data_IF_089178007272
#
_entry.id   IF_089178007272
#
_cell.length_a   1.000
_cell.length_b   1.000
_cell.length_c   1.000
_cell.angle_alpha   90.00
_cell.angle_beta   90.00
_cell.angle_gamma   90.00
#
_symmetry.space_group_name_H-M   'P 1'
#
loop_
_entity.id
_entity.type
_entity.pdbx_description
1 polymer ?
#
# COMPACT_ATOMS: atom_id res chain seq x y z
N UNK A 1 41.18 -80.69 -2.22
CA UNK A 1 41.02 -79.82 -3.51
C UNK A 1 39.65 -79.40 -3.32
N UNK A 2 39.23 -78.36 -3.65
CA UNK A 2 38.40 -77.47 -4.51
C UNK A 2 36.52 -77.66 -4.13
N UNK A 3 36.12 -76.69 -3.20
CA UNK A 3 35.87 -75.95 -3.56
C UNK A 3 34.40 -75.77 -4.58
N UNK A 4 32.82 -75.57 -3.10
CA UNK A 4 32.23 -75.26 -4.14
C UNK A 4 31.34 -74.12 -3.26
N UNK A 5 31.96 -72.89 -3.79
CA UNK A 5 31.33 -71.87 -2.85
C UNK A 5 30.18 -70.77 -3.68
N UNK A 6 28.79 -71.26 -3.08
CA UNK A 6 27.55 -70.15 -3.13
C UNK A 6 28.02 -69.00 -4.35
N UNK A 7 27.07 -69.26 -5.49
CA UNK A 7 26.28 -68.77 -6.37
C UNK A 7 24.67 -67.80 -5.93
N UNK A 8 24.43 -68.41 -5.41
CA UNK A 8 22.88 -67.70 -5.54
C UNK A 8 22.87 -66.50 -3.89
N UNK A 9 23.97 -66.20 -3.31
CA UNK A 9 23.56 -64.81 -2.40
C UNK A 9 23.50 -63.74 -3.35
N UNK A 10 24.15 -63.82 -4.55
CA UNK A 10 24.37 -62.79 -5.69
C UNK A 10 23.12 -61.59 -6.20
N UNK A 11 22.53 -62.97 -6.47
CA UNK A 11 21.10 -62.87 -7.14
C UNK A 11 20.08 -61.99 -6.46
N UNK A 12 20.03 -62.69 -5.28
CA UNK A 12 18.88 -61.71 -4.07
C UNK A 12 19.53 -60.23 -3.73
N UNK A 13 20.22 -60.03 -3.65
CA UNK A 13 20.80 -58.67 -3.31
C UNK A 13 20.36 -57.57 -4.62
N UNK A 14 20.53 -57.97 -5.40
CA UNK A 14 20.47 -57.05 -6.77
C UNK A 14 18.27 -56.57 -6.96
N UNK A 15 17.63 -57.69 -6.66
CA UNK A 15 16.47 -57.31 -6.30
C UNK A 15 16.01 -56.65 -4.76
N UNK A 16 16.37 -56.96 -4.19
CA UNK A 16 16.62 -55.91 -2.91
C UNK A 16 16.83 -54.74 -3.03
N UNK A 17 18.06 -54.27 -3.85
CA UNK A 17 18.83 -52.96 -4.07
C UNK A 17 17.44 -52.14 -5.17
N UNK A 18 16.95 -53.11 -5.80
CA UNK A 18 16.05 -52.49 -6.75
C UNK A 18 14.61 -51.83 -6.22
N UNK A 19 14.51 -52.30 -5.36
CA UNK A 19 13.08 -52.15 -4.13
C UNK A 19 12.92 -50.91 -3.12
N UNK A 20 14.47 -50.61 -2.52
CA UNK A 20 15.09 -49.77 -1.88
C UNK A 20 14.45 -48.36 -2.74
N UNK A 21 15.16 -48.16 -3.57
CA UNK A 21 15.55 -46.83 -4.69
C UNK A 21 14.34 -46.53 -5.17
N UNK A 22 13.06 -47.07 -4.73
CA UNK A 22 11.90 -46.40 -5.26
C UNK A 22 11.03 -45.47 -4.31
N UNK A 23 11.69 -45.87 -3.02
CA UNK A 23 11.09 -45.01 -1.83
C UNK A 23 11.52 -43.71 -1.38
N UNK A 24 12.50 -43.34 -2.17
CA UNK A 24 12.88 -42.24 -2.14
C UNK A 24 12.53 -40.87 -3.02
N UNK A 25 11.19 -41.47 -3.72
CA UNK A 25 11.01 -41.03 -4.68
C UNK A 25 9.52 -39.87 -3.60
N UNK A 26 9.58 -40.13 -2.69
CA UNK A 26 8.05 -38.99 -2.23
C UNK A 26 9.16 -37.51 -2.11
N UNK A 27 9.13 -37.47 -3.09
CA UNK A 27 9.99 -35.58 -3.56
C UNK A 27 8.91 -34.84 -2.64
N UNK A 28 9.25 -34.08 -1.72
CA UNK A 28 8.45 -33.73 -0.87
C UNK A 28 7.61 -32.51 -2.39
N UNK A 29 6.38 -32.71 -2.84
CA UNK A 29 5.93 -32.09 -3.28
C UNK A 29 5.63 -30.63 -2.59
N UNK A 30 6.20 -29.66 -3.01
CA UNK A 30 5.73 -28.54 -2.53
C UNK A 30 4.37 -28.08 -2.42
N UNK A 31 3.93 -28.45 -1.02
CA UNK A 31 2.42 -27.83 -1.13
C UNK A 31 2.66 -26.02 -1.10
N UNK A 32 2.64 -26.33 -2.65
CA UNK A 32 2.03 -24.70 -2.90
C UNK A 32 0.50 -24.44 -2.42
N UNK A 33 0.57 -23.79 -1.39
CA UNK A 33 -0.94 -22.95 -0.80
C UNK A 33 -1.98 -23.12 -1.58
N UNK A 34 -2.50 -24.33 -1.28
CA UNK A 34 -4.01 -24.94 -1.72
C UNK A 34 -4.84 -23.95 -1.36
N UNK A 35 -4.68 -22.92 -2.35
CA UNK A 35 -5.59 -21.96 -2.07
C UNK A 35 -7.44 -22.39 -2.74
N UNK A 36 -7.89 -23.00 -1.78
CA UNK A 36 -9.20 -23.66 -1.97
C UNK A 36 -9.99 -23.70 -3.36
N UNK A 37 -10.30 -23.89 -4.06
CA UNK A 37 -10.76 -24.08 -5.60
C UNK A 37 -11.68 -23.49 -5.31
N UNK A 38 -12.75 -22.82 -5.06
CA UNK A 38 -13.72 -21.67 -4.93
C UNK A 38 -13.08 -20.57 -4.96
N UNK A 39 -11.97 -20.42 -3.97
CA UNK A 39 -11.51 -19.47 -3.95
C UNK A 39 -10.44 -18.35 -5.65
N UNK A 40 -10.32 -19.26 -6.70
CA UNK A 40 -10.03 -18.90 -7.75
C UNK A 40 -10.85 -18.27 -8.63
N UNK A 41 -12.09 -18.45 -8.42
CA UNK A 41 -13.15 -17.80 -9.74
C UNK A 41 -13.46 -15.83 -8.80
N UNK A 42 -13.92 -16.53 -7.79
CA UNK A 42 -13.35 -15.27 -6.94
C UNK A 42 -12.45 -13.87 -7.13
N UNK A 43 -11.24 -14.79 -6.82
CA UNK A 43 -9.92 -13.64 -7.13
C UNK A 43 -10.02 -13.36 -8.83
N UNK A 44 -10.47 -13.82 -9.70
CA UNK A 44 -10.61 -13.74 -11.28
C UNK A 44 -11.42 -12.87 -10.99
N UNK A 45 -12.65 -12.63 -10.41
CA UNK A 45 -13.93 -11.58 -11.06
C UNK A 45 -13.38 -10.31 -9.94
N UNK A 46 -12.19 -10.64 -8.92
CA UNK A 46 -11.82 -9.34 -8.22
C UNK A 46 -11.33 -8.36 -8.86
N UNK A 47 -9.99 -9.52 -9.68
CA UNK A 47 -9.16 -8.56 -10.49
C UNK A 47 -9.85 -8.12 -11.91
N UNK A 48 -10.47 -8.71 -12.14
CA UNK A 48 -11.24 -7.87 -13.15
C UNK A 48 -11.99 -6.85 -12.55
N UNK A 49 -12.58 -6.61 -11.49
CA UNK A 49 -13.32 -5.79 -11.16
C UNK A 49 -12.03 -4.53 -10.65
N UNK A 50 -10.88 -4.80 -10.24
CA UNK A 50 -9.51 -3.60 -9.83
C UNK A 50 -9.38 -3.16 -11.19
N UNK A 51 -9.30 -3.85 -12.57
CA UNK A 51 -8.91 -3.62 -13.97
C UNK A 51 -10.02 -2.77 -14.51
N UNK A 52 -11.76 -3.21 -14.12
CA UNK A 52 -12.14 -2.21 -14.41
C UNK A 52 -12.00 -0.61 -13.97
N UNK A 53 -12.07 -0.83 -12.74
CA UNK A 53 -12.31 0.53 -11.71
C UNK A 53 -10.85 0.67 -12.06
N UNK A 54 -9.62 1.03 -12.85
CA UNK A 54 -8.41 1.48 -13.33
C UNK A 54 -8.72 2.29 -14.26
N UNK A 55 -10.11 1.54 -14.92
CA UNK A 55 -10.24 1.91 -16.25
C UNK A 55 -11.43 2.89 -16.02
N UNK A 56 -11.66 3.37 -14.88
CA UNK A 56 -13.38 4.31 -14.36
C UNK A 56 -14.14 3.79 -15.12
N UNK A 57 -14.28 2.40 -15.39
CA UNK A 57 -15.54 1.66 -15.42
C UNK A 57 -16.32 1.22 -14.23
N UNK A 58 -16.86 2.53 -14.03
CA UNK A 58 -17.54 1.99 -12.69
C UNK A 58 -18.87 0.87 -12.40
N UNK A 59 -19.56 0.60 -13.84
CA UNK A 59 -20.67 0.01 -13.80
C UNK A 59 -20.15 -1.51 -13.97
N UNK A 60 -18.99 -1.76 -14.83
CA UNK A 60 -18.29 -3.21 -15.08
C UNK A 60 -17.50 -3.60 -13.51
N UNK A 61 -16.87 -2.49 -12.79
CA UNK A 61 -16.28 -2.86 -12.05
C UNK A 61 -17.42 -3.28 -10.28
N UNK A 62 -18.10 -2.61 -10.31
CA UNK A 62 -19.20 -3.38 -9.82
C UNK A 62 -20.02 -4.60 -10.17
N UNK A 63 -20.06 -4.92 -11.06
CA UNK A 63 -20.74 -5.65 -11.54
C UNK A 63 -19.35 -7.17 -11.04
N UNK A 64 -18.14 -7.21 -11.62
CA UNK A 64 -17.74 -7.52 -11.42
C UNK A 64 -17.14 -8.36 -9.98
N UNK A 65 -16.86 -7.12 -8.85
CA UNK A 65 -16.80 -7.01 -7.76
C UNK A 65 -17.83 -8.11 -6.37
N UNK A 66 -19.46 -7.15 -7.09
CA UNK A 66 -20.12 -8.09 -6.77
C UNK A 66 -20.10 -9.40 -7.02
N UNK A 67 -20.07 -10.26 -7.94
CA UNK A 67 -20.02 -11.54 -8.29
C UNK A 67 -18.67 -12.24 -7.68
N UNK A 68 -17.34 -11.55 -7.68
CA UNK A 68 -16.77 -11.83 -6.39
C UNK A 68 -16.62 -11.73 -4.79
N UNK A 69 -17.39 -11.24 -4.71
CA UNK A 69 -18.04 -11.51 -2.89
C UNK A 69 -19.65 -12.15 -3.27
N UNK A 70 -20.25 -12.82 -4.09
CA UNK A 70 -21.23 -14.02 -4.28
C UNK A 70 -20.31 -14.95 -3.99
N UNK A 71 -19.53 -15.47 -4.36
CA UNK A 71 -18.48 -16.23 -4.64
C UNK A 71 -17.65 -16.54 -3.56
N UNK A 72 -17.44 -15.48 -2.79
CA UNK A 72 -16.37 -15.15 -1.69
C UNK A 72 -16.67 -14.13 -1.17
N UNK A 73 -17.97 -14.21 0.52
CA UNK A 73 -18.30 -13.24 0.93
C UNK A 73 -17.27 -12.06 2.05
N UNK A 74 -16.06 -13.01 2.22
CA UNK A 74 -15.41 -12.22 3.35
C UNK A 74 -14.09 -11.97 2.22
N UNK A 75 -13.96 -11.71 1.10
CA UNK A 75 -12.70 -10.98 -0.01
C UNK A 75 -12.52 -9.85 0.03
N UNK A 76 -11.51 -9.38 1.32
CA UNK A 76 -11.07 -8.12 1.56
C UNK A 76 -10.54 -7.14 0.76
N UNK A 77 -10.01 -8.05 -0.29
CA UNK A 77 -9.56 -7.15 -1.63
C UNK A 77 -10.99 -6.64 -2.75
N UNK A 78 -11.90 -7.86 -2.85
CA UNK A 78 -12.70 -6.77 -3.18
C UNK A 78 -13.78 -6.51 -2.65
N UNK A 79 -13.87 -6.65 -1.14
CA UNK A 79 -14.57 -5.43 -0.23
C UNK A 79 -13.47 -3.68 -0.12
N UNK A 80 -12.59 -3.78 -0.69
CA UNK A 80 -11.48 -2.62 -0.98
C UNK A 80 -11.97 -2.21 -2.10
N UNK A 81 -11.85 -2.47 -2.78
CA UNK A 81 -12.28 -2.31 -4.21
C UNK A 81 -13.80 -1.74 -4.84
N UNK A 82 -14.81 -2.27 -3.94
CA UNK A 82 -15.96 -1.97 -3.82
C UNK A 82 -16.18 -0.66 -3.03
N UNK A 83 -15.20 -0.45 -2.08
CA UNK A 83 -15.03 0.46 -1.67
C UNK A 83 -14.71 1.68 -2.52
N UNK A 84 -13.91 1.88 -3.11
CA UNK A 84 -13.45 2.40 -4.05
C UNK A 84 -14.28 2.67 -5.43
N UNK A 85 -15.08 2.02 -6.05
CA UNK A 85 -15.81 2.10 -6.58
C UNK A 85 -17.09 3.12 -5.93
N UNK A 86 -17.51 2.69 -4.63
CA UNK A 86 -18.34 3.78 -4.20
C UNK A 86 -18.24 5.19 -3.87
N UNK A 87 -16.88 5.62 -3.49
CA UNK A 87 -16.40 6.31 -3.26
C UNK A 87 -15.94 7.33 -4.81
N UNK A 88 -15.36 6.72 -5.51
CA UNK A 88 -15.93 7.28 -6.87
C UNK A 88 -16.86 7.68 -7.15
N UNK A 89 -18.40 7.08 -7.12
CA UNK A 89 -19.59 7.43 -6.94
C UNK A 89 -19.83 8.72 -6.30
N UNK A 90 -19.50 8.99 -5.11
CA UNK A 90 -19.75 9.99 -4.16
C UNK A 90 -20.70 9.15 -2.65
N UNK A 91 -20.53 7.88 -3.13
CA UNK A 91 -21.54 6.99 -2.07
C UNK A 91 -20.83 6.77 -0.74
N UNK A 92 -20.47 7.83 -0.37
CA UNK A 92 -19.29 7.41 0.99
C UNK A 92 -19.64 6.80 2.25
N UNK A 93 -21.20 6.77 1.98
CA UNK A 93 -21.38 5.75 3.68
C UNK A 93 -21.40 4.38 3.27
N UNK A 94 -21.39 4.04 1.77
CA UNK A 94 -21.05 2.74 1.27
C UNK A 94 -19.74 2.52 1.21
N UNK A 95 -18.87 3.49 0.94
CA UNK A 95 -17.64 3.03 0.68
C UNK A 95 -16.77 3.03 2.49
N UNK A 96 -17.55 3.46 3.08
CA UNK A 96 -16.65 3.51 4.65
C UNK A 96 -17.20 2.17 5.22
N UNK A 97 -18.25 1.70 5.06
CA UNK A 97 -18.68 -0.07 5.36
C UNK A 97 -18.30 -0.85 4.41
N UNK A 98 -17.37 -0.73 2.90
CA UNK A 98 -17.13 -1.63 2.18
C UNK A 98 -15.47 -1.76 2.90
N UNK A 99 -15.02 -0.37 2.80
CA UNK A 99 -13.50 -0.41 3.88
C UNK A 99 -13.15 -1.32 4.86
N UNK A 100 -14.62 -0.74 5.74
CA UNK A 100 -14.63 -1.95 7.27
C UNK A 100 -14.55 -2.89 6.79
N UNK A 101 -15.15 -3.89 5.97
CA UNK A 101 -15.46 -4.95 5.40
C UNK A 101 -14.01 -5.74 5.42
N UNK A 102 -13.16 -4.87 4.19
CA UNK A 102 -11.76 -4.98 3.81
C UNK A 102 -11.38 -5.51 5.27
N UNK A 103 -11.31 -4.76 5.90
CA UNK A 103 -10.34 -4.24 7.11
C UNK A 103 -10.39 -5.43 8.14
N UNK A 104 -12.25 -5.71 8.35
CA UNK A 104 -12.79 -7.01 9.31
C UNK A 104 -12.26 -8.34 8.76
N UNK A 105 -12.43 -8.65 7.62
CA UNK A 105 -12.14 -10.00 6.93
C UNK A 105 -9.91 -10.12 6.79
N UNK A 106 -9.55 -8.63 6.66
CA UNK A 106 -8.56 -8.89 6.57
C UNK A 106 -7.53 -7.71 7.25
N UNK A 107 -7.28 -8.16 8.98
CA UNK A 107 -6.92 -6.63 9.58
C UNK A 107 -5.49 -5.90 8.93
N UNK A 108 -4.54 -7.04 8.66
CA UNK A 108 -3.28 -6.70 8.38
C UNK A 108 -3.20 -6.42 6.63
N UNK A 109 -4.27 -5.93 5.80
CA UNK A 109 -4.65 -5.85 4.28
C UNK A 109 -3.93 -4.18 4.30
N UNK A 110 -2.38 -4.22 4.42
CA UNK A 110 -1.79 -2.51 4.40
C UNK A 110 -2.29 -1.95 3.46
N UNK A 111 -2.82 -2.21 1.80
CA UNK A 111 -3.15 -1.44 0.83
C UNK A 111 -4.68 -1.06 1.49
N UNK A 112 -5.37 -1.69 1.94
CA UNK A 112 -6.71 -1.19 2.16
C UNK A 112 -6.33 -0.49 3.46
N UNK A 113 -6.01 -0.41 4.20
CA UNK A 113 -5.16 0.82 5.46
C UNK A 113 -5.38 2.49 4.61
N UNK A 114 -4.20 2.29 3.67
CA UNK A 114 -3.66 2.88 2.60
C UNK A 114 -4.87 3.83 2.30
N UNK A 115 -5.68 2.99 1.28
CA UNK A 115 -6.76 3.49 0.64
C UNK A 115 -8.04 3.97 1.77
N UNK A 116 -7.92 3.64 2.81
CA UNK A 116 -9.48 3.72 3.45
C UNK A 116 -8.51 5.51 4.25
N UNK A 117 -7.54 5.08 4.62
CA UNK A 117 -6.98 6.27 5.55
C UNK A 117 -7.06 7.24 4.45
N UNK A 118 -6.78 7.67 3.07
CA UNK A 118 -7.14 8.40 2.13
C UNK A 118 -8.44 9.11 1.93
N UNK A 119 -9.44 8.47 2.05
CA UNK A 119 -10.93 8.53 2.08
C UNK A 119 -11.45 8.95 3.16
N UNK A 120 -10.63 8.56 4.44
CA UNK A 120 -11.26 9.25 5.79
C UNK A 120 -10.43 10.92 5.72
N UNK A 121 -9.44 10.93 5.31
CA UNK A 121 -8.81 12.19 5.17
C UNK A 121 -9.70 13.22 3.94
N UNK A 122 -10.06 12.82 2.96
CA UNK A 122 -11.11 13.53 2.20
C UNK A 122 -12.00 13.52 2.80
N UNK A 123 -12.34 13.27 3.87
CA UNK A 123 -13.78 13.53 5.07
C UNK A 123 -13.43 14.31 6.18
N UNK A 124 -12.23 14.72 6.14
CA UNK A 124 -11.59 15.78 7.18
C UNK A 124 -11.59 14.68 8.52
N UNK A 125 -11.69 13.32 8.05
CA UNK A 125 -11.71 12.56 9.09
C UNK A 125 -9.80 11.97 9.86
N UNK A 126 -9.13 13.17 10.44
CA UNK A 126 -7.87 13.34 10.64
C UNK A 126 -7.41 12.43 11.07
N UNK A 127 -7.83 12.12 12.73
CA UNK A 127 -7.60 11.15 13.41
C UNK A 127 -7.77 9.64 13.45
N UNK A 128 -8.23 9.28 13.01
CA UNK A 128 -8.69 8.24 11.94
C UNK A 128 -8.41 7.57 11.23
N UNK A 129 -8.15 9.10 9.67
CA UNK A 129 -6.78 8.27 8.71
C UNK A 129 -5.45 8.29 9.45
N UNK A 130 -5.36 9.15 10.37
CA UNK A 130 -3.61 8.82 10.75
C UNK A 130 -3.27 7.26 11.66
N UNK A 131 -4.70 7.15 12.43
CA UNK A 131 -4.97 5.47 12.49
C UNK A 131 -4.21 4.40 11.52
N UNK A 132 -5.34 4.63 10.81
CA UNK A 132 -5.36 3.49 9.89
C UNK A 132 -4.04 3.97 8.79
N UNK A 133 -2.96 4.77 8.89
CA UNK A 133 -1.65 5.14 7.94
C UNK A 133 -1.00 5.04 9.32
N UNK A 134 -0.93 4.64 10.37
CA UNK A 134 -0.26 4.15 11.35
C UNK A 134 0.54 3.10 11.80
N UNK A 135 -1.17 2.11 11.08
CA UNK A 135 -1.13 0.76 11.42
C UNK A 135 0.05 0.14 10.09
N UNK A 136 -0.68 0.82 9.05
CA UNK A 136 -0.29 0.49 7.67
C UNK A 136 1.52 1.36 7.31
N UNK A 137 1.85 1.75 8.21
CA UNK A 137 3.67 1.73 8.34
C UNK A 137 4.25 0.97 8.82
N UNK A 138 3.39 0.13 9.77
CA UNK A 138 4.31 -1.17 10.29
C UNK A 138 4.56 -2.22 9.44
N UNK A 139 3.97 -2.50 7.98
CA UNK A 139 4.13 -3.53 7.33
C UNK A 139 5.66 -2.80 6.14
N UNK A 140 6.94 -2.98 6.89
CA UNK A 140 8.34 -2.46 5.87
C UNK A 140 8.41 -3.11 5.03
N UNK A 141 7.34 -3.84 4.33
CA UNK A 141 7.55 -4.76 2.85
C UNK A 141 6.33 -4.21 1.83
N UNK A 142 5.66 -3.02 2.21
CA UNK A 142 4.63 -2.91 1.24
C UNK A 142 5.08 -1.70 0.34
N UNK A 143 5.14 -2.14 -0.63
CA UNK A 143 5.83 -1.65 -1.89
C UNK A 143 5.78 0.15 -2.13
N UNK A 144 4.56 0.30 -1.31
CA UNK A 144 4.39 1.56 -1.65
C UNK A 144 4.73 2.51 -0.28
N UNK A 145 5.59 2.31 0.52
CA UNK A 145 5.25 2.25 2.10
C UNK A 145 5.89 4.00 1.93
N UNK A 146 6.90 4.35 1.21
CA UNK A 146 7.40 5.61 1.08
C UNK A 146 5.43 6.63 0.95
N UNK A 147 5.32 6.57 -0.38
CA UNK A 147 3.99 7.22 -0.33
C UNK A 147 3.32 6.91 0.75
N UNK A 148 2.78 5.86 1.51
CA UNK A 148 2.05 6.05 2.74
C UNK A 148 2.49 6.97 3.96
N UNK A 149 4.15 6.62 4.18
CA UNK A 149 4.59 7.48 4.44
C UNK A 149 4.36 9.05 4.89
N UNK A 150 4.35 9.36 3.23
CA UNK A 150 4.19 10.93 3.03
C UNK A 150 2.54 11.03 3.54
N UNK A 151 1.78 10.47 3.10
CA UNK A 151 0.43 10.40 3.70
C UNK A 151 0.07 10.43 5.15
N UNK A 152 1.02 9.44 5.74
CA UNK A 152 0.94 9.71 6.78
C UNK A 152 1.63 11.20 7.69
N UNK A 153 2.75 11.57 7.32
CA UNK A 153 3.35 12.57 7.27
C UNK A 153 2.02 14.06 6.78
N UNK A 154 1.20 14.37 5.79
CA UNK A 154 0.18 15.12 6.08
C UNK A 154 -0.65 14.97 6.43
N UNK A 155 -1.59 13.67 6.83
CA UNK A 155 -2.29 13.21 8.22
C UNK A 155 -1.97 13.97 9.46
N UNK A 156 -0.38 14.16 9.71
CA UNK A 156 0.33 14.21 10.65
C UNK A 156 0.08 15.94 10.81
N UNK A 157 0.42 16.95 9.59
CA UNK A 157 0.73 18.61 10.07
C UNK A 157 -1.10 18.68 9.80
N UNK A 158 -1.98 17.76 9.33
CA UNK A 158 -3.65 18.30 9.59
C UNK A 158 -4.19 18.21 10.91
N UNK A 159 -3.22 17.23 11.85
CA UNK A 159 -3.51 17.63 13.28
C UNK A 159 -2.49 18.16 13.75
N UNK A 160 -1.76 19.00 13.68
CA UNK A 160 -0.53 19.78 13.91
C UNK A 160 0.70 19.49 15.08
N UNK A 161 0.28 17.90 14.23
CA UNK A 161 1.82 17.33 14.39
C UNK A 161 3.24 17.36 13.87
N UNK A 162 3.89 18.40 13.68
CA UNK A 162 4.33 18.70 12.92
C UNK A 162 5.53 18.02 13.14
N UNK A 163 6.24 17.70 14.03
CA UNK A 163 7.84 16.84 14.58
C UNK A 163 7.25 15.30 14.03
N UNK A 164 5.85 14.80 14.02
CA UNK A 164 5.93 13.63 13.53
C UNK A 164 5.89 13.50 12.00
N UNK A 165 5.36 14.95 11.63
CA UNK A 165 5.19 14.89 10.33
C UNK A 165 6.39 15.11 9.47
N UNK A 166 7.32 15.62 9.69
CA UNK A 166 8.75 15.42 9.70
C UNK A 166 9.15 14.48 9.86
N UNK A 167 9.59 13.68 10.63
CA UNK A 167 10.07 12.35 10.42
C UNK A 167 9.18 11.57 9.81
N UNK A 168 8.18 11.42 9.36
CA UNK A 168 7.61 10.09 8.34
C UNK A 168 7.94 10.90 7.44
N UNK A 169 8.42 11.93 6.49
CA UNK A 169 8.66 12.49 5.46
C UNK A 169 10.14 11.91 5.52
N UNK A 170 10.88 12.44 6.54
CA UNK A 170 12.35 12.19 6.26
C UNK A 170 12.42 10.39 5.96
N UNK A 171 11.60 9.79 6.71
CA UNK A 171 11.73 8.35 6.43
C UNK A 171 11.28 7.80 5.48
N UNK A 172 10.53 8.41 4.28
CA UNK A 172 9.88 8.47 2.92
C UNK A 172 10.56 8.27 2.44
N UNK A 173 11.34 9.55 2.55
CA UNK A 173 13.04 10.22 1.54
C UNK A 173 14.11 9.11 1.86
N UNK A 174 14.18 8.50 2.98
CA UNK A 174 15.57 7.73 3.30
C UNK A 174 15.10 6.07 2.67
N UNK A 175 13.73 6.20 2.37
CA UNK A 175 13.79 4.88 1.66
C UNK A 175 13.46 4.83 -0.14
N UNK A 176 12.99 6.18 -0.37
CA UNK A 176 12.67 6.48 -1.56
C UNK A 176 13.26 8.03 -1.95
N UNK A 177 14.73 8.80 -2.34
CA UNK A 177 15.08 9.57 -2.49
C UNK A 177 14.65 10.32 -3.46
N UNK A 178 13.98 9.91 -4.47
CA UNK A 178 13.28 10.21 -5.62
C UNK A 178 11.92 10.78 -5.44
N UNK A 179 11.49 10.48 -3.98
CA UNK A 179 9.56 10.65 -4.30
C UNK A 179 9.24 12.17 -3.99
N UNK A 180 9.09 12.51 -5.12
CA UNK A 180 8.38 14.29 -5.34
C UNK A 180 7.71 15.12 -4.59
N UNK A 181 6.93 14.30 -3.49
CA UNK A 181 5.94 14.41 -2.53
C UNK A 181 6.54 15.06 -1.25
N UNK A 182 7.67 13.88 -1.24
CA UNK A 182 8.23 14.33 0.24
C UNK A 182 9.16 15.19 -0.22
N UNK A 183 9.61 15.70 -0.74
CA UNK A 183 10.30 16.84 -0.96
C UNK A 183 9.68 18.16 -0.79
N UNK A 184 7.98 18.32 -1.57
CA UNK A 184 7.54 18.88 -1.41
C UNK A 184 6.88 19.79 0.00
N UNK A 185 6.58 18.50 0.68
CA UNK A 185 6.14 18.61 1.61
C UNK A 185 7.25 18.73 3.18
N UNK A 186 8.31 18.41 3.03
CA UNK A 186 9.62 18.82 4.01
C UNK A 186 9.60 20.92 3.49
N UNK A 187 10.12 20.43 2.31
CA UNK A 187 9.94 22.15 1.65
C UNK A 187 9.13 22.81 2.02
N UNK A 188 8.00 22.38 2.28
CA UNK A 188 6.57 23.67 2.96
C UNK A 188 7.03 23.56 4.14
N UNK A 189 6.87 22.36 4.97
CA UNK A 189 7.75 22.36 6.40
C UNK A 189 8.98 23.12 6.77
N UNK A 190 10.06 22.97 5.97
CA UNK A 190 10.95 24.29 6.07
C UNK A 190 10.97 25.69 5.79
N UNK A 191 10.02 25.44 5.12
CA UNK A 191 9.77 27.43 4.63
C UNK A 191 8.70 27.96 5.88
N UNK A 192 7.74 27.12 6.01
CA UNK A 192 7.17 27.64 7.48
C UNK A 192 8.24 27.99 8.81
N UNK A 193 8.80 26.84 8.59
CA UNK A 193 10.10 26.85 9.95
C UNK A 193 11.13 28.34 9.94
N UNK A 194 11.11 28.86 8.29
CA UNK A 194 12.04 29.86 8.21
C UNK A 194 13.45 29.43 8.05
N UNK A 195 13.62 27.94 7.53
CA UNK A 195 14.66 27.36 7.36
C UNK A 195 14.87 27.35 5.77
N UNK A 196 14.58 28.73 5.50
CA UNK A 196 14.68 28.77 3.78
C UNK A 196 15.49 28.24 2.65
N UNK A 197 17.24 28.26 3.14
CA UNK A 197 18.03 27.35 2.50
C UNK A 197 17.31 25.48 2.40
N UNK A 198 17.10 25.49 3.38
CA UNK A 198 16.68 24.24 2.98
C UNK A 198 15.46 23.77 2.41
N UNK A 199 14.03 24.36 2.63
CA UNK A 199 13.41 24.71 1.80
C UNK A 199 13.38 24.93 0.38
N UNK A 200 14.47 25.75 0.06
CA UNK A 200 14.92 25.40 -1.51
C UNK A 200 15.81 24.06 -2.12
N UNK A 201 16.37 24.04 -1.46
CA UNK A 201 17.25 22.57 -1.87
C UNK A 201 15.73 21.22 -2.09
N UNK A 202 14.82 21.39 -1.33
CA UNK A 202 14.04 20.58 -1.06
C UNK A 202 12.92 21.23 -2.48
N UNK A 203 12.68 22.50 -2.86
CA UNK A 203 12.19 22.81 -3.69
C UNK A 203 12.50 22.32 -5.27
N UNK A 204 13.81 22.55 -5.30
CA UNK A 204 15.05 21.93 -6.51
C UNK A 204 14.72 20.46 -6.76
N UNK A 205 14.74 19.87 -6.22
CA UNK A 205 14.63 18.30 -5.91
C UNK A 205 13.29 18.38 -6.42
N UNK A 206 11.95 18.94 -6.12
CA UNK A 206 10.85 19.15 -6.25
C UNK A 206 10.70 19.04 -8.01
N UNK A 207 11.10 19.76 -8.31
CA UNK A 207 11.15 20.89 -9.27
C UNK A 207 11.63 19.60 -10.38
N UNK A 208 12.89 18.85 -10.25
CA UNK A 208 13.27 18.26 -11.36
C UNK A 208 12.56 16.90 -11.30
N UNK A 209 12.25 17.07 -10.72
CA UNK A 209 11.29 15.29 -10.55
C UNK A 209 10.26 15.61 -10.86
N UNK A 210 9.11 16.72 -10.94
CA UNK A 210 7.42 16.80 -10.69
C UNK A 210 7.37 17.93 -12.35
N UNK A 211 8.61 18.66 -12.56
CA UNK A 211 8.52 20.22 -13.53
C UNK A 211 8.10 20.95 -12.81
N UNK A 212 7.73 21.89 -13.63
CA UNK A 212 7.19 23.05 -12.69
C UNK A 212 5.23 22.96 -13.34
N UNK A 213 5.17 23.00 -11.84
CA UNK A 213 3.58 22.97 -11.67
C UNK A 213 3.44 24.27 -10.78
N UNK A 214 2.00 24.03 -10.21
CA UNK A 214 1.47 25.08 -9.40
C UNK A 214 1.79 24.46 -8.02
N UNK A 215 2.35 23.47 -7.12
CA UNK A 215 2.88 23.51 -6.03
C UNK A 215 3.72 24.10 -6.02
N UNK A 216 4.73 23.72 -6.86
CA UNK A 216 6.03 24.51 -7.16
C UNK A 216 6.33 25.66 -7.23
N UNK A 217 5.23 26.36 -7.51
CA UNK A 217 4.83 27.98 -7.61
C UNK A 217 4.83 28.36 -6.58
N UNK A 218 3.31 27.92 -5.74
CA UNK A 218 3.34 28.33 -4.40
C UNK A 218 4.07 28.26 -3.57
N UNK A 219 5.11 26.88 -3.27
CA UNK A 219 6.44 26.61 -2.43
C UNK A 219 7.29 27.84 -2.43
N UNK A 220 7.44 28.18 -3.78
CA UNK A 220 8.42 29.47 -4.18
C UNK A 220 8.06 30.99 -3.49
N UNK A 221 6.89 30.61 -4.33
CA UNK A 221 5.61 32.28 -3.29
C UNK A 221 6.13 32.32 -1.80
N UNK A 222 6.02 31.09 -1.12
CA UNK A 222 5.97 30.87 0.49
C UNK A 222 7.20 31.55 0.98
N UNK A 223 8.49 30.32 0.24
CA UNK A 223 9.56 31.02 0.35
C UNK A 223 9.98 32.11 0.10
N UNK A 224 10.11 33.11 -0.94
CA UNK A 224 9.89 34.09 -0.81
C UNK A 224 9.35 35.11 0.08
N UNK A 225 8.12 35.24 0.23
CA UNK A 225 7.70 36.12 1.14
C UNK A 225 8.16 35.57 2.68
N UNK A 226 8.30 34.91 2.63
CA UNK A 226 9.06 34.17 4.32
C UNK A 226 10.56 35.29 3.71
N UNK A 227 11.40 34.96 3.31
CA UNK A 227 12.59 35.76 3.20
C UNK A 227 12.14 37.30 3.35
N UNK A 228 11.17 37.78 2.22
CA UNK A 228 11.22 39.45 2.33
C UNK A 228 10.22 39.65 3.91
N UNK A 229 10.35 38.88 4.72
CA UNK A 229 9.70 39.01 6.21
C UNK A 229 8.32 39.74 6.28
N UNK A 230 7.74 39.45 5.24
CA UNK A 230 5.88 39.16 4.86
C UNK A 230 5.22 37.86 6.09
N UNK A 231 4.87 38.31 7.40
CA UNK A 231 4.51 37.55 8.44
C UNK A 231 2.85 36.88 7.36
N UNK A 232 3.05 35.33 7.16
CA UNK A 232 2.15 34.60 6.58
C UNK A 232 0.74 34.96 6.91
N UNK A 233 -0.36 35.49 6.72
CA UNK A 233 -1.84 35.82 7.56
C UNK A 233 -1.83 34.18 7.93
N UNK A 234 -2.18 34.17 9.43
CA UNK A 234 -2.52 33.06 10.06
C UNK A 234 -3.81 32.33 9.26
N UNK A 235 -3.94 31.14 9.07
CA UNK A 235 -5.02 30.46 7.76
C UNK A 235 -6.36 31.04 8.92
N UNK A 236 -7.37 31.70 7.68
CA UNK A 236 -8.59 32.44 8.26
C UNK A 236 -8.87 31.02 8.43
N UNK A 237 -9.84 30.98 9.83
CA UNK A 237 -11.18 29.87 10.05
C UNK A 237 -12.22 30.25 9.21
N UNK A 238 -12.61 29.35 8.16
CA UNK A 238 -13.48 29.88 7.30
C UNK A 238 -14.75 30.39 7.77
N UNK A 239 -15.39 31.52 7.82
CA UNK A 239 -16.05 31.74 7.49
C UNK A 239 -17.89 31.51 6.48
N UNK A 240 -18.61 31.06 6.85
CA UNK A 240 -19.56 30.49 6.31
C UNK A 240 -19.97 29.97 4.96
#
# INVERSE_FOLDING_TARGET
>A
MTGRTSLDGYRQQRIAALLIGVLWLSGCAMRADQIPQDARPAEAYTRLGEAYLARDNLPRASQALRHALELAPDNAVAHQAMAMVHQRRGDERLADAAFREALQAAPDLTRARNNYAAFLYDQGQFDAACHQLQRASQDRHYAERARLLVNLGRCQLALGKEAAARASFEEALSIAPDHAGGHLHLGELEAARGNLGSAERHLEHYRRLAGPDSQAARLADKISRARDGQRLPAASPGTS
#
